data_IF_248364194436
#
_entry.id   IF_248364194436
#
_cell.length_a   1.000
_cell.length_b   1.000
_cell.length_c   1.000
_cell.angle_alpha   90.00
_cell.angle_beta   90.00
_cell.angle_gamma   90.00
#
_symmetry.space_group_name_H-M   'P 1'
#
loop_
_entity.id
_entity.type
_entity.pdbx_description
1 polymer ?
#
# COMPACT_ATOMS: atom_id res chain seq x y z
N UNK A 1 8.53 -14.20 7.32
CA UNK A 1 8.73 -14.12 5.82
C UNK A 1 7.51 -13.09 5.44
N UNK A 2 7.66 -12.10 4.52
CA UNK A 2 6.81 -10.88 4.53
C UNK A 2 5.59 -11.98 3.70
N UNK A 3 4.53 -11.25 4.02
CA UNK A 3 3.38 -11.70 3.45
C UNK A 3 3.64 -11.07 1.85
N UNK A 4 3.50 -12.42 1.03
CA UNK A 4 3.16 -11.64 -0.48
C UNK A 4 1.64 -10.93 -0.79
N UNK A 5 1.13 -10.12 -1.02
CA UNK A 5 0.10 -9.35 -1.41
C UNK A 5 -0.79 -10.67 -2.59
N UNK A 6 -1.89 -11.36 -2.55
CA UNK A 6 -2.34 -12.23 -3.35
C UNK A 6 -3.51 -11.73 -3.73
N UNK A 7 -3.66 -11.78 -5.49
CA UNK A 7 -4.87 -11.04 -6.16
C UNK A 7 -5.81 -11.92 -7.04
N UNK A 8 -6.50 -12.58 -7.14
CA UNK A 8 -7.29 -13.40 -7.86
C UNK A 8 -8.13 -12.41 -8.97
N UNK A 9 -7.22 -12.73 -10.22
CA UNK A 9 -7.99 -12.24 -11.40
C UNK A 9 -8.73 -13.06 -12.52
N UNK A 10 -9.90 -12.50 -13.20
CA UNK A 10 -10.86 -13.41 -13.97
C UNK A 10 -10.95 -12.66 -15.31
N UNK A 11 -11.52 -13.30 -16.33
CA UNK A 11 -12.36 -12.74 -17.70
C UNK A 11 -14.04 -12.34 -17.11
N UNK A 12 -14.26 -12.93 -15.98
CA UNK A 12 -15.72 -12.39 -15.35
C UNK A 12 -15.92 -12.30 -13.99
N UNK A 13 -16.25 -10.94 -13.87
CA UNK A 13 -16.71 -10.57 -12.15
C UNK A 13 -18.14 -10.76 -11.59
N UNK A 14 -18.47 -11.56 -10.84
CA UNK A 14 -19.88 -11.59 -9.89
C UNK A 14 -19.43 -11.79 -8.56
N UNK A 15 -19.57 -10.08 -8.11
CA UNK A 15 -19.16 -10.14 -6.74
C UNK A 15 -19.84 -10.55 -6.24
N UNK A 16 -21.73 -10.45 -6.50
CA UNK A 16 -22.64 -11.11 -5.96
C UNK A 16 -22.64 -12.47 -5.01
N UNK A 17 -22.11 -13.30 -6.48
CA UNK A 17 -22.06 -14.34 -6.61
C UNK A 17 -21.49 -15.03 -5.44
N UNK A 18 -20.23 -14.04 -5.75
CA UNK A 18 -19.01 -14.30 -4.61
C UNK A 18 -19.81 -14.40 -2.92
N UNK A 19 -20.27 -13.51 -2.89
CA UNK A 19 -20.61 -12.98 -1.68
C UNK A 19 -21.38 -13.98 -1.21
N UNK A 20 -22.67 -15.09 -2.26
CA UNK A 20 -23.54 -15.87 -1.92
C UNK A 20 -22.75 -16.53 -0.83
N UNK A 21 -21.54 -17.06 -2.52
CA UNK A 21 -20.85 -18.38 -1.66
C UNK A 21 -20.36 -18.89 -0.75
N UNK A 22 -19.67 -17.43 -0.16
CA UNK A 22 -18.89 -17.24 1.05
C UNK A 22 -19.80 -17.83 1.95
N UNK A 23 -21.11 -16.83 2.14
CA UNK A 23 -22.11 -16.66 3.10
C UNK A 23 -22.54 -18.18 3.17
N UNK A 24 -22.61 -18.69 2.29
CA UNK A 24 -23.82 -20.16 2.34
C UNK A 24 -22.71 -21.30 2.63
N UNK A 25 -21.01 -21.18 2.73
CA UNK A 25 -20.55 -21.82 3.39
C UNK A 25 -19.78 -20.88 4.76
N UNK A 26 -19.91 -20.13 5.50
CA UNK A 26 -19.11 -19.77 5.91
C UNK A 26 -20.22 -18.64 6.78
N UNK A 27 -21.28 -18.77 7.84
CA UNK A 27 -22.63 -17.94 8.65
C UNK A 27 -21.96 -16.79 9.13
N UNK A 28 -21.12 -16.63 9.53
CA UNK A 28 -19.77 -15.90 10.23
C UNK A 28 -19.09 -14.84 9.22
N UNK A 29 -19.74 -14.79 8.18
CA UNK A 29 -19.34 -13.93 6.95
C UNK A 29 -19.20 -12.36 7.54
N UNK A 30 -18.91 -11.70 7.79
CA UNK A 30 -18.65 -10.31 7.49
C UNK A 30 -18.40 -9.36 6.47
N UNK A 31 -19.71 -8.60 6.79
CA UNK A 31 -19.54 -8.14 4.63
C UNK A 31 -19.12 -6.78 4.95
N UNK A 32 -18.79 -5.49 4.71
CA UNK A 32 -18.47 -4.07 4.38
C UNK A 32 -19.33 -3.69 2.98
N UNK A 33 -20.22 -3.08 2.70
CA UNK A 33 -21.46 -2.78 1.59
C UNK A 33 -22.29 -3.70 1.20
N UNK A 34 -22.73 -3.16 -0.35
CA UNK A 34 -24.21 -4.35 -0.23
C UNK A 34 -24.14 -5.46 -0.98
N UNK A 35 -24.15 -6.27 -1.44
CA UNK A 35 -24.59 -7.64 -1.74
C UNK A 35 -23.62 -7.51 -3.09
N UNK A 36 -24.32 -6.69 -4.37
CA UNK A 36 -23.53 -6.29 -5.52
C UNK A 36 -22.30 -5.55 -5.72
N UNK A 37 -22.06 -4.28 -4.64
CA UNK A 37 -21.11 -3.65 -4.76
C UNK A 37 -20.61 -3.92 -3.05
N UNK A 38 -20.22 -5.18 -2.92
CA UNK A 38 -19.17 -4.90 -1.34
C UNK A 38 -18.22 -4.41 -1.78
N UNK A 39 -17.43 -3.62 -0.88
CA UNK A 39 -16.14 -3.16 -0.71
C UNK A 39 -15.07 -4.10 0.15
N UNK A 40 -15.54 -5.41 0.65
CA UNK A 40 -15.62 -6.34 1.76
C UNK A 40 -15.78 -7.35 2.10
N UNK A 41 -15.35 -8.41 2.16
CA UNK A 41 -15.86 -9.55 2.60
C UNK A 41 -14.75 -9.83 3.91
N UNK A 42 -14.99 -10.28 4.77
CA UNK A 42 -14.20 -10.84 6.14
C UNK A 42 -14.39 -11.74 7.19
N UNK A 43 -13.65 -13.56 6.46
CA UNK A 43 -13.83 -14.18 7.02
C UNK A 43 -12.54 -14.50 8.17
N UNK A 44 -13.48 -14.60 9.17
CA UNK A 44 -12.59 -15.14 10.78
C UNK A 44 -12.70 -16.76 10.91
N UNK A 45 -11.55 -17.44 10.87
CA UNK A 45 -11.32 -18.46 11.14
C UNK A 45 -11.50 -18.60 12.86
N UNK A 46 -12.29 -20.04 13.42
CA UNK A 46 -12.08 -20.00 14.92
C UNK A 46 -10.95 -20.23 15.60
N UNK A 47 -10.55 -19.23 16.61
CA UNK A 47 -9.52 -20.06 17.15
C UNK A 47 -9.27 -21.21 17.76
N UNK A 48 -8.35 -22.07 17.23
CA UNK A 48 -7.83 -23.45 17.78
C UNK A 48 -7.52 -23.33 18.79
N UNK A 49 -6.94 -24.48 19.80
CA UNK A 49 -6.40 -24.69 21.02
C UNK A 49 -4.69 -24.43 20.64
N UNK A 50 -4.19 -22.79 20.88
CA UNK A 50 -2.86 -22.69 21.43
C UNK A 50 -2.94 -22.56 19.48
N UNK A 51 -3.65 -21.33 18.55
CA UNK A 51 -3.94 -21.27 17.61
C UNK A 51 -5.00 -19.86 17.72
N UNK A 52 -3.93 -18.91 17.41
CA UNK A 52 -5.00 -17.03 17.39
C UNK A 52 -6.05 -17.32 16.32
N UNK A 53 -7.13 -16.98 16.38
CA UNK A 53 -8.08 -16.65 14.74
C UNK A 53 -7.37 -16.09 14.29
N UNK A 54 -7.48 -16.10 12.95
CA UNK A 54 -6.91 -15.45 11.65
C UNK A 54 -7.88 -14.97 11.24
N UNK A 55 -7.44 -13.78 10.23
CA UNK A 55 -8.38 -12.89 9.05
C UNK A 55 -7.91 -13.32 7.94
N UNK A 56 -9.00 -13.83 7.10
CA UNK A 56 -8.87 -13.69 5.68
C UNK A 56 -9.89 -12.30 5.03
N UNK A 57 -9.39 -11.49 4.18
CA UNK A 57 -10.32 -10.31 3.69
C UNK A 57 -10.31 -10.63 2.05
N UNK A 58 -11.50 -10.48 1.55
CA UNK A 58 -11.26 -10.22 0.07
C UNK A 58 -11.62 -8.93 -0.04
N UNK A 59 -11.26 -7.78 -1.05
CA UNK A 59 -11.55 -6.38 -1.03
C UNK A 59 -12.14 -6.55 -2.82
N UNK A 60 -12.47 -5.69 -2.95
CA UNK A 60 -12.94 -5.62 -4.69
C UNK A 60 -13.32 -4.28 -4.79
N UNK A 61 -12.52 -3.66 -6.05
CA UNK A 61 -12.62 -2.33 -6.34
C UNK A 61 -12.77 -2.66 -8.10
N UNK A 62 -14.17 -2.11 -8.21
CA UNK A 62 -14.92 -2.06 -9.87
C UNK A 62 -13.66 -1.51 -10.54
N UNK A 63 -13.11 -0.13 -10.37
CA UNK A 63 -12.08 0.77 -10.71
C UNK A 63 -10.36 0.16 -10.80
N UNK A 64 -10.06 -1.00 -10.01
CA UNK A 64 -8.90 -1.17 -10.27
C UNK A 64 -8.79 -2.05 -11.65
N UNK A 65 -9.40 -2.12 -12.64
CA UNK A 65 -9.78 -2.84 -14.10
C UNK A 65 -10.06 -1.96 -14.97
N UNK A 66 -10.65 -1.17 -14.93
CA UNK A 66 -11.35 0.01 -15.51
C UNK A 66 -10.48 0.90 -15.71
N UNK A 67 -11.15 1.15 -17.41
CA UNK A 67 -9.94 1.97 -18.35
C UNK A 67 -9.73 3.46 -17.77
N UNK A 68 -8.39 4.43 -17.77
CA UNK A 68 -7.41 3.91 -18.39
C UNK A 68 -6.68 2.74 -17.82
N UNK A 69 -6.71 2.61 -16.30
CA UNK A 69 -5.78 1.82 -15.47
C UNK A 69 -5.77 0.39 -15.76
N UNK A 70 -7.07 -0.37 -16.22
CA UNK A 70 -7.08 -1.67 -16.88
C UNK A 70 -6.06 -2.07 -17.42
N UNK A 71 -6.03 -0.78 -18.84
CA UNK A 71 -5.00 -1.27 -19.69
C UNK A 71 -3.31 -1.46 -19.44
N UNK A 72 -3.12 -0.42 -18.36
CA UNK A 72 -1.67 -0.61 -17.54
C UNK A 72 -1.60 -1.16 -16.42
N UNK A 73 -2.63 -1.78 -15.74
CA UNK A 73 -2.20 -2.83 -15.13
C UNK A 73 -1.92 -3.70 -16.11
N UNK A 74 -2.94 -4.57 -16.96
CA UNK A 74 -2.69 -5.79 -17.79
C UNK A 74 -1.14 -5.45 -18.10
N UNK A 75 -0.86 -4.25 -18.71
CA UNK A 75 1.12 -3.74 -19.63
C UNK A 75 1.80 -4.20 -18.44
N UNK A 76 1.35 -4.02 -17.23
CA UNK A 76 2.46 -3.83 -16.05
C UNK A 76 2.39 -5.54 -15.60
N UNK A 77 1.53 -6.21 -15.54
CA UNK A 77 1.35 -7.62 -15.35
C UNK A 77 2.08 -8.42 -16.33
N UNK A 78 1.76 -7.96 -17.37
CA UNK A 78 2.46 -8.65 -18.95
C UNK A 78 4.07 -8.90 -18.28
N UNK A 79 4.75 -7.49 -18.52
CA UNK A 79 5.93 -7.45 -18.36
C UNK A 79 6.34 -7.49 -17.29
N UNK A 80 5.86 -7.63 -16.03
CA UNK A 80 6.18 -8.73 -14.74
C UNK A 80 6.62 -9.90 -14.95
N UNK A 81 5.78 -10.98 -15.38
CA UNK A 81 5.80 -12.11 -15.99
C UNK A 81 6.69 -12.45 -16.94
N UNK A 82 6.75 -11.84 -18.22
CA UNK A 82 7.92 -11.72 -18.87
C UNK A 82 9.39 -11.80 -18.08
N UNK A 83 9.88 -11.43 -17.32
CA UNK A 83 10.84 -11.70 -16.65
C UNK A 83 11.16 -12.89 -15.81
N UNK A 84 9.88 -13.72 -15.91
CA UNK A 84 9.94 -15.04 -14.99
C UNK A 84 10.82 -16.01 -16.03
N UNK A 85 11.53 -17.31 -15.37
CA UNK A 85 12.11 -18.47 -16.64
C UNK A 85 10.87 -18.72 -17.02
N UNK A 86 11.31 -19.41 -18.35
CA UNK A 86 10.12 -19.73 -19.35
C UNK A 86 9.75 -21.60 -18.65
N UNK A 87 8.46 -21.19 -18.41
CA UNK A 87 7.53 -22.44 -18.57
C UNK A 87 6.96 -23.00 -19.34
N UNK A 88 6.04 -23.87 -19.49
CA UNK A 88 5.26 -24.59 -20.70
C UNK A 88 3.72 -23.53 -20.65
N UNK A 89 3.74 -23.43 -19.39
CA UNK A 89 2.30 -22.43 -19.48
C UNK A 89 2.58 -20.50 -19.88
N UNK A 90 3.64 -19.96 -20.08
CA UNK A 90 4.11 -18.50 -20.08
C UNK A 90 3.74 -17.93 -21.26
N UNK A 91 3.64 -18.43 -22.14
CA UNK A 91 2.81 -17.79 -22.98
C UNK A 91 1.44 -17.87 -23.12
N UNK A 92 0.82 -18.93 -22.51
CA UNK A 92 -0.87 -19.15 -22.51
C UNK A 92 -0.88 -18.27 -21.61
N UNK A 93 -0.44 -18.33 -20.59
CA UNK A 93 -0.99 -17.31 -19.35
C UNK A 93 -0.84 -15.78 -19.92
N UNK A 94 0.60 -15.28 -20.01
CA UNK A 94 0.65 -14.05 -20.89
C UNK A 94 -0.62 -13.25 -22.21
N UNK A 95 -1.11 -14.43 -22.92
CA UNK A 95 -1.97 -14.61 -23.82
C UNK A 95 -3.37 -14.07 -23.25
N UNK A 96 -3.78 -14.78 -22.08
CA UNK A 96 -4.59 -14.50 -20.98
C UNK A 96 -5.08 -13.60 -20.48
N UNK A 97 -3.89 -12.41 -19.99
CA UNK A 97 -3.56 -11.17 -19.29
C UNK A 97 -4.96 -9.95 -19.82
N UNK A 98 -5.02 -10.08 -21.39
CA UNK A 98 -5.64 -8.74 -21.85
C UNK A 98 -7.14 -9.12 -21.98
N UNK A 99 -7.46 -10.93 -21.44
CA UNK A 99 -8.94 -10.84 -21.63
C UNK A 99 -9.24 -11.13 -19.83
N UNK A 100 -8.67 -10.40 -19.00
CA UNK A 100 -8.90 -10.24 -17.20
C UNK A 100 -9.72 -9.06 -17.50
N UNK A 101 -10.60 -8.87 -16.44
CA UNK A 101 -12.10 -7.83 -16.51
C UNK A 101 -12.30 -7.66 -15.15
N UNK A 102 -11.75 -8.31 -13.89
CA UNK A 102 -12.02 -8.80 -12.83
C UNK A 102 -10.78 -8.74 -11.96
N UNK A 103 -10.76 -7.96 -10.86
CA UNK A 103 -9.57 -8.28 -10.03
C UNK A 103 -10.13 -8.47 -8.39
N UNK A 104 -10.01 -8.95 -7.60
CA UNK A 104 -9.94 -9.45 -6.06
C UNK A 104 -8.63 -9.33 -5.24
N UNK A 105 -8.57 -8.25 -4.22
CA UNK A 105 -7.43 -8.27 -3.71
C UNK A 105 -7.61 -9.66 -2.38
N UNK A 106 -6.51 -9.11 -1.81
CA UNK A 106 -7.28 -9.93 -0.49
C UNK A 106 -5.91 -9.50 0.90
N UNK A 107 -6.31 -9.69 2.02
CA UNK A 107 -5.63 -9.08 2.82
C UNK A 107 -5.65 -9.93 4.25
N UNK A 108 -4.67 -10.80 4.70
CA UNK A 108 -4.87 -11.49 5.40
C UNK A 108 -3.75 -11.47 6.81
N UNK A 109 -4.16 -11.42 8.12
CA UNK A 109 -3.28 -10.93 9.34
C UNK A 109 -3.50 -12.39 10.16
N UNK A 110 -2.33 -13.00 10.52
CA UNK A 110 -1.48 -13.24 10.28
C UNK A 110 -1.03 -13.11 8.44
N UNK A 111 0.12 -13.03 8.26
CA UNK A 111 0.48 -13.51 6.59
C UNK A 111 -0.23 -14.58 6.45
N UNK A 112 -0.77 -14.72 4.83
CA UNK A 112 -0.81 -16.33 4.45
C UNK A 112 0.25 -17.22 3.41
N UNK A 113 0.45 -18.35 3.60
CA UNK A 113 1.38 -18.91 2.82
C UNK A 113 0.27 -19.73 1.69
N UNK A 114 0.26 -20.06 0.40
CA UNK A 114 -0.34 -20.89 -0.58
C UNK A 114 0.11 -22.23 -0.45
N UNK A 115 1.22 -22.30 0.03
CA UNK A 115 1.97 -23.74 -0.21
C UNK A 115 1.95 -24.32 1.28
N UNK A 116 1.42 -23.46 2.43
CA UNK A 116 1.05 -24.48 3.74
C UNK A 116 -0.42 -25.04 3.83
N UNK A 117 -0.36 -26.33 3.67
CA UNK A 117 -1.69 -26.80 3.51
C UNK A 117 -2.51 -26.92 5.15
N UNK A 118 -1.69 -26.57 6.09
CA UNK A 118 -2.15 -26.03 7.31
C UNK A 118 -3.10 -24.77 7.53
N UNK A 119 -2.50 -23.64 6.77
CA UNK A 119 -3.69 -22.95 6.27
C UNK A 119 -4.65 -23.04 5.43
N UNK A 120 -5.70 -23.11 6.69
CA UNK A 120 -6.85 -23.24 6.27
C UNK A 120 -7.72 -21.65 4.77
N UNK A 121 -6.97 -20.84 5.06
CA UNK A 121 -7.05 -19.78 4.53
C UNK A 121 -7.28 -19.96 3.01
N UNK A 122 -5.82 -20.61 2.62
CA UNK A 122 -5.90 -21.01 1.53
C UNK A 122 -6.80 -21.81 0.47
N UNK A 123 -7.59 -22.49 0.97
CA UNK A 123 -8.66 -23.05 0.61
C UNK A 123 -9.46 -22.54 0.12
N UNK A 124 -9.98 -20.79 0.92
CA UNK A 124 -10.75 -20.16 0.48
C UNK A 124 -11.03 -19.36 -0.84
N UNK A 125 -9.16 -18.80 -0.67
CA UNK A 125 -8.42 -18.13 -1.90
C UNK A 125 -9.13 -19.19 -3.36
N UNK A 126 -8.56 -20.41 -3.25
CA UNK A 126 -8.84 -21.09 -4.56
C UNK A 126 -10.37 -21.56 -4.58
N UNK A 127 -11.40 -21.62 -3.71
CA UNK A 127 -12.50 -21.51 -3.62
C UNK A 127 -13.25 -20.67 -4.34
N UNK A 128 -13.03 -19.73 -4.02
CA UNK A 128 -13.11 -18.12 -4.78
C UNK A 128 -12.72 -17.85 -6.43
N UNK A 129 -11.21 -18.29 -6.33
CA UNK A 129 -10.37 -18.54 -8.02
C UNK A 129 -11.68 -19.92 -8.88
N UNK A 130 -11.86 -20.96 -8.07
CA UNK A 130 -12.55 -21.82 -9.02
C UNK A 130 -13.64 -21.46 -9.42
N UNK A 131 -15.23 -20.46 -8.39
CA UNK A 131 -15.64 -20.55 -8.58
C UNK A 131 -15.59 -19.00 -10.00
N UNK A 132 -14.71 -18.12 -10.08
CA UNK A 132 -14.13 -17.09 -11.07
C UNK A 132 -13.70 -17.89 -12.28
N UNK A 133 -13.27 -18.99 -12.54
CA UNK A 133 -12.27 -19.72 -13.59
C UNK A 133 -11.31 -18.26 -13.69
N UNK A 134 -10.56 -18.40 -12.00
CA UNK A 134 -9.83 -17.21 -12.21
C UNK A 134 -8.62 -17.09 -11.94
N UNK A 135 -7.28 -16.23 -12.48
CA UNK A 135 -5.98 -16.87 -11.60
C UNK A 135 -5.96 -16.10 -10.55
N UNK A 136 -4.57 -17.27 -9.69
CA UNK A 136 -3.96 -16.19 -8.43
C UNK A 136 -2.62 -15.48 -8.56
N UNK A 137 -2.26 -14.57 -8.36
CA UNK A 137 -1.14 -13.97 -8.59
C UNK A 137 -0.90 -13.28 -7.21
N UNK A 138 0.70 -14.13 -7.39
CA UNK A 138 1.32 -13.59 -5.92
C UNK A 138 2.53 -12.92 -6.64
N UNK A 139 3.41 -12.33 -5.82
CA UNK A 139 4.96 -11.50 -6.46
C UNK A 139 5.77 -12.80 -6.70
N UNK A 140 5.74 -13.90 -5.84
CA UNK A 140 6.78 -15.21 -6.95
C UNK A 140 5.96 -16.21 -7.66
N UNK A 141 4.61 -15.72 -7.79
CA UNK A 141 4.21 -17.07 -8.64
C UNK A 141 2.78 -16.63 -9.42
N UNK A 142 2.27 -17.36 -10.48
CA UNK A 142 0.89 -17.45 -10.89
C UNK A 142 0.52 -18.20 -10.86
N UNK A 143 -1.28 -19.05 -10.55
CA UNK A 143 -1.57 -20.17 -9.90
C UNK A 143 -2.78 -20.45 -10.58
N UNK A 144 -3.22 -21.83 -11.22
CA UNK A 144 -4.67 -21.59 -11.77
C UNK A 144 -5.33 -21.57 -10.43
N UNK A 145 -6.92 -21.89 -10.72
CA UNK A 145 -7.81 -21.67 -9.74
C UNK A 145 -7.76 -22.66 -9.10
N UNK A 146 -7.16 -24.17 -9.23
CA UNK A 146 -6.59 -24.87 -7.80
C UNK A 146 -5.65 -24.31 -7.52
N UNK A 147 -4.90 -23.48 -7.12
CA UNK A 147 -3.68 -23.18 -6.29
C UNK A 147 -2.35 -24.04 -6.74
N UNK A 148 -2.93 -24.50 -8.26
CA UNK A 148 -1.29 -25.18 -8.90
C UNK A 148 -0.29 -23.82 -9.49
N UNK A 149 0.95 -24.16 -9.38
CA UNK A 149 1.45 -23.22 -10.12
C UNK A 149 2.11 -23.27 -11.90
N UNK A 150 1.02 -22.22 -12.28
CA UNK A 150 1.75 -21.51 -13.65
C UNK A 150 3.37 -21.33 -14.14
N UNK A 151 3.54 -20.70 -13.19
CA UNK A 151 4.98 -19.65 -13.10
C UNK A 151 5.09 -19.56 -11.81
N UNK A 152 6.16 -19.61 -11.57
CA UNK A 152 7.37 -19.17 -10.63
C UNK A 152 8.22 -18.65 -11.06
N UNK A 153 8.79 -17.34 -10.11
CA UNK A 153 9.92 -16.82 -10.30
C UNK A 153 11.54 -17.59 -10.07
N UNK A 154 11.37 -18.74 -9.64
CA UNK A 154 12.23 -19.70 -9.67
C UNK A 154 11.76 -20.37 -10.79
N UNK A 155 11.04 -20.55 -11.94
CA UNK A 155 11.04 -21.55 -12.98
C UNK A 155 10.30 -22.85 -12.40
N UNK A 156 10.10 -23.17 -11.34
CA UNK A 156 8.77 -24.00 -11.11
C UNK A 156 7.43 -23.84 -11.17
N UNK A 157 6.92 -25.39 -11.75
CA UNK A 157 5.51 -25.39 -12.48
C UNK A 157 5.28 -26.86 -12.13
N UNK A 158 3.47 -26.09 -11.51
CA UNK A 158 3.30 -28.06 -11.50
C UNK A 158 2.63 -28.59 -13.00
N UNK A 159 3.11 -29.53 -12.99
CA UNK A 159 2.58 -30.24 -14.63
C UNK A 159 1.39 -30.56 -14.88
N UNK A 160 0.42 -30.65 -13.88
CA UNK A 160 -0.99 -30.72 -13.71
C UNK A 160 -1.65 -29.50 -13.60
N UNK A 161 -1.27 -28.58 -13.33
CA UNK A 161 -1.49 -26.81 -13.69
C UNK A 161 -2.47 -27.26 -14.90
N UNK A 162 -3.15 -26.10 -14.62
CA UNK A 162 -4.48 -26.01 -16.05
C UNK A 162 -4.77 -24.64 -16.16
N UNK A 163 -5.21 -23.93 -17.16
CA UNK A 163 -5.14 -22.90 -17.44
C UNK A 163 -7.06 -22.65 -17.41
N UNK A 164 -7.67 -21.83 -17.27
CA UNK A 164 -9.05 -21.75 -18.02
C UNK A 164 -9.46 -21.97 -19.36
N UNK A 165 -9.94 -22.87 -20.02
CA UNK A 165 -10.18 -23.22 -21.10
C UNK A 165 -11.47 -21.87 -21.27
N UNK A 166 -11.06 -20.73 -22.46
CA UNK A 166 -11.87 -19.94 -22.89
C UNK A 166 -13.59 -20.48 -22.93
N UNK A 167 -14.26 -20.09 -21.92
CA UNK A 167 -16.06 -20.29 -22.13
C UNK A 167 -16.30 -20.67 -24.04
N UNK A 168 -16.70 -21.34 -24.19
CA UNK A 168 -17.42 -22.23 -25.11
C UNK A 168 -17.78 -20.86 -25.78
N UNK A 169 -17.41 -20.32 -26.95
CA UNK A 169 -17.85 -18.91 -27.55
C UNK A 169 -19.09 -19.16 -27.79
N UNK A 170 -20.06 -18.70 -27.24
CA UNK A 170 -21.97 -18.49 -27.62
C UNK A 170 -21.91 -18.70 -28.73
N UNK A 171 -22.73 -19.97 -29.01
CA UNK A 171 -23.05 -20.77 -30.65
C UNK A 171 -23.71 -18.95 -31.15
N UNK A 172 -22.68 -18.63 -32.50
CA UNK A 172 -22.63 -16.90 -32.94
C UNK A 172 -24.21 -17.01 -32.76
N UNK A 173 -24.75 -16.14 -32.08
CA UNK A 173 -26.53 -15.69 -32.04
C UNK A 173 -26.82 -15.63 -33.54
N UNK A 174 -27.91 -16.43 -33.72
CA UNK A 174 -28.46 -16.48 -35.25
C UNK A 174 -28.97 -15.34 -35.48
N UNK A 175 -28.56 -14.76 -36.55
CA UNK A 175 -28.78 -13.29 -37.04
C UNK A 175 -30.44 -13.29 -37.39
N UNK A 176 -30.91 -12.30 -35.89
CA UNK A 176 -32.16 -12.15 -35.95
C UNK A 176 -32.20 -11.08 -36.97
N UNK A 177 -32.58 -11.41 -38.16
CA UNK A 177 -32.94 -10.64 -38.75
C UNK A 177 -34.17 -11.36 -39.94
N UNK A 178 -35.06 -11.17 -39.85
CA UNK A 178 -36.22 -11.33 -41.04
C UNK A 178 -37.39 -11.36 -40.25
N UNK A 179 -37.40 -9.78 -39.83
CA UNK A 179 -39.03 -9.04 -40.19
C UNK A 179 -38.71 -7.76 -40.00
N UNK A 180 -39.48 -6.94 -40.98
CA UNK A 180 -40.00 -5.39 -41.09
C UNK A 180 -38.96 -4.71 -41.63
N UNK A 181 -38.86 -4.56 -42.89
CA UNK A 181 -39.15 -3.53 -43.64
C UNK A 181 -38.68 -1.87 -43.01
N UNK A 182 -37.98 -1.02 -44.23
CA UNK A 182 -38.02 0.03 -44.77
C UNK A 182 -37.16 1.35 -43.75
N UNK A 183 -36.15 1.87 -44.24
CA UNK A 183 -36.50 3.36 -43.76
C UNK A 183 -35.05 3.50 -44.32
N UNK A 184 -34.90 4.65 -45.19
CA UNK A 184 -34.10 5.62 -46.39
C UNK A 184 -32.56 6.01 -45.78
N UNK A 185 -31.82 5.37 -46.77
CA UNK A 185 -30.65 6.21 -46.71
C UNK A 185 -30.41 7.34 -46.43
N UNK A 186 -29.08 8.16 -45.58
CA UNK A 186 -28.32 9.29 -46.14
C UNK A 186 -27.26 8.61 -46.00
N UNK A 187 -26.68 9.84 -46.96
CA UNK A 187 -25.02 9.65 -47.24
C UNK A 187 -24.32 10.30 -46.12
N UNK A 188 -23.30 9.59 -44.87
CA UNK A 188 -22.51 10.58 -44.52
C UNK A 188 -21.38 10.37 -44.92
N UNK A 189 -20.95 12.02 -45.15
CA UNK A 189 -19.43 12.11 -45.86
C UNK A 189 -18.70 12.35 -44.86
N UNK A 190 -17.59 11.52 -45.01
CA UNK A 190 -16.41 11.10 -44.39
C UNK A 190 -15.73 12.53 -44.44
N UNK A 191 -15.17 13.18 -43.50
CA UNK A 191 -14.59 14.55 -43.42
C UNK A 191 -12.98 14.37 -42.25
N UNK A 192 -12.26 14.51 -42.80
CA UNK A 192 -10.66 14.52 -42.30
C UNK A 192 -10.46 15.19 -40.54
N UNK A 193 -9.83 14.69 -40.40
CA UNK A 193 -9.20 14.54 -39.38
C UNK A 193 -9.10 16.20 -38.92
N UNK A 194 -8.79 16.38 -37.92
CA UNK A 194 -7.46 17.68 -37.23
C UNK A 194 -7.15 16.53 -36.11
N UNK A 195 -5.45 17.17 -36.59
CA UNK A 195 -4.17 17.18 -35.67
C UNK A 195 -4.92 18.26 -34.57
N UNK A 196 -4.48 17.82 -33.11
CA UNK A 196 -4.05 18.89 -32.14
C UNK A 196 -5.03 18.26 -30.87
N UNK A 197 -4.53 17.66 -30.33
CA UNK A 197 -4.23 16.99 -28.79
C UNK A 197 -3.18 17.70 -27.67
N UNK A 198 -3.71 19.12 -27.66
CA UNK A 198 -3.35 19.75 -25.96
C UNK A 198 -3.76 18.49 -25.08
N UNK A 199 -2.84 17.62 -24.86
CA UNK A 199 -2.66 16.72 -23.51
C UNK A 199 -2.69 17.50 -21.96
N UNK A 200 -3.37 18.30 -22.14
CA UNK A 200 -3.50 18.96 -20.43
C UNK A 200 -5.16 18.44 -20.27
N UNK A 201 -5.68 16.94 -20.83
CA UNK A 201 -7.25 16.82 -19.85
C UNK A 201 -6.79 16.14 -18.23
N UNK A 202 -7.14 16.96 -17.84
CA UNK A 202 -7.27 16.50 -15.97
C UNK A 202 -8.65 16.04 -16.16
N UNK A 203 -8.53 14.28 -16.19
CA UNK A 203 -8.99 13.62 -16.66
C UNK A 203 -10.15 13.46 -15.20
N UNK A 204 -11.39 13.55 -15.14
CA UNK A 204 -12.43 13.42 -14.27
C UNK A 204 -13.05 12.08 -14.20
N UNK A 205 -12.08 11.06 -13.51
CA UNK A 205 -12.89 10.12 -13.61
C UNK A 205 -12.51 8.72 -12.09
N UNK A 206 -12.53 9.55 -11.51
CA UNK A 206 -12.04 8.73 -9.70
C UNK A 206 -13.40 9.62 -8.90
N UNK A 207 -14.41 9.26 -9.09
CA UNK A 207 -15.58 9.47 -8.24
C UNK A 207 -15.29 9.15 -6.79
N UNK A 208 -13.79 8.22 -6.54
CA UNK A 208 -13.41 8.59 -5.29
C UNK A 208 -13.28 9.98 -4.86
N UNK A 209 -13.81 10.72 -3.74
CA UNK A 209 -14.19 12.05 -3.35
C UNK A 209 -12.60 12.85 -3.23
N UNK A 210 -12.70 13.75 -3.99
CA UNK A 210 -11.27 13.72 -4.15
C UNK A 210 -10.62 14.63 -2.21
N UNK A 211 -9.83 13.30 -2.17
CA UNK A 211 -9.18 13.25 -0.60
C UNK A 211 -8.76 15.16 -0.52
N UNK A 212 -9.30 15.55 0.08
CA UNK A 212 -8.47 17.47 0.33
C UNK A 212 -7.72 16.96 1.58
N UNK A 213 -6.14 17.26 0.84
CA UNK A 213 -5.18 17.10 2.02
C UNK A 213 -5.24 18.01 3.21
N UNK A 214 -4.87 17.41 3.59
CA UNK A 214 -4.97 18.25 5.58
C UNK A 214 -4.17 19.40 5.81
N UNK A 215 -5.68 20.23 6.23
CA UNK A 215 -4.99 21.70 6.49
C UNK A 215 -4.05 22.04 7.12
N UNK A 216 -3.12 23.07 6.89
CA UNK A 216 -2.00 23.33 7.64
C UNK A 216 -2.27 22.93 9.52
N UNK A 217 -3.63 23.67 10.21
CA UNK A 217 -3.87 23.92 10.94
C UNK A 217 -4.10 21.54 11.52
N UNK A 218 -4.26 21.12 10.77
CA UNK A 218 -4.52 19.65 10.77
C UNK A 218 -3.08 18.97 11.15
N UNK A 219 -2.07 19.03 9.86
CA UNK A 219 -0.68 19.09 10.04
C UNK A 219 -0.42 19.17 11.17
N UNK A 220 -0.66 20.80 11.74
CA UNK A 220 0.31 21.00 13.07
C UNK A 220 -0.17 19.96 14.55
N UNK A 221 -1.59 19.65 14.70
CA UNK A 221 -1.94 19.23 15.26
C UNK A 221 -1.41 17.52 15.23
N UNK A 222 -1.16 16.90 14.22
CA UNK A 222 -1.33 15.47 13.81
C UNK A 222 0.46 15.40 14.47
N UNK A 223 1.24 16.18 14.48
CA UNK A 223 3.06 16.59 14.38
C UNK A 223 2.95 16.48 15.91
N UNK A 224 2.03 17.14 16.60
CA UNK A 224 2.26 17.17 18.08
C UNK A 224 1.14 15.87 18.87
N UNK A 225 0.43 15.51 18.21
CA UNK A 225 0.07 14.01 18.17
C UNK A 225 0.85 13.01 18.30
N UNK A 226 1.99 12.86 16.86
CA UNK A 226 2.59 12.09 17.07
C UNK A 226 4.23 12.44 18.01
N UNK A 227 4.19 13.59 18.11
CA UNK A 227 5.41 13.92 19.14
C UNK A 227 4.99 13.36 20.68
N UNK A 228 3.79 13.40 21.02
CA UNK A 228 3.32 12.43 22.17
C UNK A 228 3.56 10.72 22.33
N UNK A 229 3.30 10.41 20.62
CA UNK A 229 2.75 9.23 20.92
C UNK A 229 4.63 9.27 20.83
N UNK A 230 5.51 9.26 20.38
CA UNK A 230 7.17 9.32 20.18
C UNK A 230 7.62 9.50 21.43
N UNK A 231 7.11 10.53 22.09
CA UNK A 231 8.03 11.16 23.70
C UNK A 231 7.43 9.79 24.49
N UNK A 232 6.17 9.60 24.47
CA UNK A 232 5.72 8.44 25.01
C UNK A 232 6.55 6.97 24.85
N UNK A 233 6.72 6.58 23.88
CA UNK A 233 7.54 5.69 23.67
C UNK A 233 9.05 5.57 24.00
N UNK A 234 9.87 6.93 24.12
CA UNK A 234 11.30 6.98 24.69
C UNK A 234 11.10 7.03 26.37
N UNK A 235 10.09 7.16 26.69
CA UNK A 235 9.45 6.87 28.01
C UNK A 235 10.11 5.49 28.71
N UNK A 236 9.64 4.81 28.05
CA UNK A 236 9.35 3.44 28.09
C UNK A 236 11.35 2.76 27.87
N UNK A 237 11.82 3.39 27.05
CA UNK A 237 13.18 3.28 26.83
C UNK A 237 13.55 3.87 28.04
N UNK A 238 13.46 4.23 29.08
CA UNK A 238 14.26 4.86 30.88
C UNK A 238 14.32 3.73 31.58
N UNK A 239 14.98 4.25 32.56
CA UNK A 239 14.64 4.04 33.94
C UNK A 239 13.05 3.82 34.44
N UNK A 240 12.70 2.39 34.64
CA UNK A 240 10.97 2.46 35.09
C UNK A 240 11.10 2.24 36.53
N UNK A 241 12.24 2.76 37.42
CA UNK A 241 12.43 2.51 38.96
C UNK A 241 12.85 4.37 38.81
N UNK A 242 12.53 4.75 38.36
CA UNK A 242 12.81 6.64 38.58
C UNK A 242 11.57 6.42 38.52
N UNK A 243 11.23 7.43 39.57
CA UNK A 243 10.17 8.16 39.94
C UNK A 243 10.27 9.63 38.78
N UNK A 244 10.84 9.83 38.36
CA UNK A 244 10.74 10.86 37.19
C UNK A 244 10.03 10.39 36.21
N UNK A 245 9.99 8.96 35.37
CA UNK A 245 9.66 8.42 34.44
C UNK A 245 7.99 8.98 34.76
N UNK A 246 7.35 8.45 36.14
CA UNK A 246 6.18 9.20 36.08
C UNK A 246 5.32 10.29 35.89
N UNK A 247 6.24 11.06 36.67
CA UNK A 247 6.00 12.69 36.40
C UNK A 247 5.88 13.05 34.90
N UNK A 248 7.09 12.69 34.44
CA UNK A 248 7.53 12.74 32.74
C UNK A 248 5.94 12.57 32.04
N UNK A 249 5.48 11.37 32.05
CA UNK A 249 4.15 11.26 31.90
C UNK A 249 2.78 11.63 32.02
N UNK A 250 3.16 12.43 33.59
CA UNK A 250 1.79 13.05 33.49
C UNK A 250 2.28 13.92 33.24
N UNK A 251 3.31 14.64 33.27
CA UNK A 251 3.52 16.20 32.65
C UNK A 251 3.18 16.21 30.84
N UNK A 252 3.09 14.88 30.33
CA UNK A 252 2.50 14.65 29.00
C UNK A 252 1.45 14.65 28.67
N UNK A 253 0.37 13.67 29.53
CA UNK A 253 -0.79 13.34 29.55
C UNK A 253 -1.49 15.38 29.85
N UNK A 254 -0.83 15.78 30.84
CA UNK A 254 -1.48 17.22 30.75
C UNK A 254 -1.31 18.46 29.38
N UNK A 255 -0.22 17.97 28.99
CA UNK A 255 0.24 18.63 28.02
C UNK A 255 -0.71 18.28 26.59
N UNK A 256 -1.43 17.57 26.51
CA UNK A 256 -2.09 16.58 25.67
C UNK A 256 -3.50 17.32 25.86
N UNK A 257 -4.22 17.24 26.79
CA UNK A 257 -5.19 17.63 27.53
C UNK A 257 -4.89 19.25 27.19
N UNK A 258 -4.07 19.73 28.09
CA UNK A 258 -4.06 21.25 27.57
C UNK A 258 -4.60 21.40 26.12
N UNK A 259 -3.57 20.75 24.89
CA UNK A 259 -3.86 21.06 23.59
C UNK A 259 -4.94 20.80 23.09
N UNK A 260 -5.78 20.22 23.42
CA UNK A 260 -6.97 19.91 23.08
C UNK A 260 -7.09 18.50 21.86
N UNK A 261 -5.56 17.28 22.31
CA UNK A 261 -5.50 16.64 20.63
C UNK A 261 -6.32 15.11 20.67
N UNK A 262 -6.77 14.82 21.89
CA UNK A 262 -7.10 13.75 22.00
C UNK A 262 -8.78 13.16 20.67
N UNK A 263 -9.18 14.35 19.70
CA UNK A 263 -9.26 13.99 18.84
C UNK A 263 -8.33 13.77 17.22
N UNK A 264 -7.29 13.83 17.86
CA UNK A 264 -6.25 13.89 16.84
C UNK A 264 -5.77 12.27 16.62
N UNK A 265 -6.27 11.82 17.72
CA UNK A 265 -5.26 10.52 17.92
C UNK A 265 -5.75 9.13 17.25
N UNK A 266 -5.03 8.78 16.71
CA UNK A 266 -6.40 7.37 16.22
C UNK A 266 -6.13 6.23 17.66
N UNK A 267 -7.24 5.63 17.61
CA UNK A 267 -7.21 4.15 18.92
C UNK A 267 -6.51 3.48 19.52
N UNK A 268 -5.54 2.96 18.30
CA UNK A 268 -4.08 2.15 18.93
C UNK A 268 -2.97 3.45 19.17
N UNK A 269 -3.00 4.53 18.72
CA UNK A 269 -1.88 5.67 19.11
C UNK A 269 -2.66 6.37 20.61
N UNK A 270 -3.59 5.93 20.94
CA UNK A 270 -4.12 6.75 21.85
C UNK A 270 -3.96 5.41 23.47
N UNK A 271 -3.87 4.76 23.02
CA UNK A 271 -3.81 3.12 23.89
C UNK A 271 -2.41 3.17 24.19
N UNK A 272 -1.57 3.65 23.54
CA UNK A 272 0.13 3.47 23.39
C UNK A 272 0.62 5.09 24.46
N UNK A 273 -0.09 6.33 24.00
CA UNK A 273 0.10 7.36 24.81
C UNK A 273 -0.44 7.25 26.26
N UNK A 274 -1.76 6.71 26.41
CA UNK A 274 -2.45 6.65 27.55
C UNK A 274 -1.96 5.49 28.47
N UNK A 275 -1.15 4.27 28.28
CA UNK A 275 -1.10 3.79 28.85
C UNK A 275 0.33 3.79 30.17
N UNK A 276 0.06 3.95 31.12
CA UNK A 276 1.20 4.06 32.14
C UNK A 276 2.45 3.32 31.67
N UNK A 277 3.36 4.10 32.29
CA UNK A 277 5.07 3.64 32.28
C UNK A 277 5.02 2.27 32.32
N UNK A 278 5.85 1.18 31.21
CA UNK A 278 6.10 -0.14 31.86
C UNK A 278 5.03 -1.17 31.71
N UNK A 279 3.70 -0.44 30.71
CA UNK A 279 2.70 -1.21 30.50
C UNK A 279 3.11 -1.46 28.85
N UNK A 280 3.53 -0.88 27.97
CA UNK A 280 4.27 -1.41 26.51
C UNK A 280 4.72 -2.20 26.36
N UNK A 281 4.25 -2.84 25.31
CA UNK A 281 4.83 -4.21 25.11
C UNK A 281 6.24 -3.78 24.42
N UNK A 282 7.52 -4.54 23.89
CA UNK A 282 8.47 -4.27 23.18
C UNK A 282 8.38 -3.63 21.82
N UNK A 283 7.33 -4.67 20.91
CA UNK A 283 7.16 -4.35 19.89
C UNK A 283 6.31 -2.88 19.74
N UNK A 284 5.42 -2.74 20.65
CA UNK A 284 4.73 -1.62 20.42
C UNK A 284 5.56 -0.42 20.86
N UNK A 285 6.27 -0.36 21.97
CA UNK A 285 7.52 0.69 22.21
C UNK A 285 8.34 0.84 20.85
N UNK A 286 8.72 -0.12 20.02
CA UNK A 286 9.33 0.42 19.19
C UNK A 286 8.86 0.53 17.69
N UNK A 287 7.70 0.10 17.75
CA UNK A 287 6.82 0.83 16.52
C UNK A 287 6.41 2.35 16.47
N UNK A 288 6.04 2.57 17.74
CA UNK A 288 5.85 4.07 18.21
C UNK A 288 6.91 4.66 18.10
N UNK A 289 8.40 4.68 18.51
CA UNK A 289 9.38 5.47 18.57
C UNK A 289 9.85 5.60 16.99
N UNK A 290 9.13 4.62 16.10
CA UNK A 290 9.55 4.73 14.61
C UNK A 290 8.77 5.77 13.70
N UNK A 291 7.64 6.17 14.74
CA UNK A 291 6.52 7.58 14.12
C UNK A 291 7.69 8.60 14.38
N UNK A 292 8.59 8.56 14.79
CA UNK A 292 9.69 9.73 15.46
C UNK A 292 10.14 10.06 13.36
N UNK A 293 10.25 9.39 12.42
CA UNK A 293 10.94 9.72 11.52
C UNK A 293 9.82 10.13 10.22
N UNK A 294 8.17 10.11 10.86
CA UNK A 294 6.97 10.60 10.69
C UNK A 294 7.02 11.79 10.86
N UNK A 295 7.27 11.89 11.82
CA UNK A 295 7.12 13.44 12.82
C UNK A 295 8.35 14.46 12.35
N UNK A 296 9.51 13.87 11.71
CA UNK A 296 10.40 14.68 11.14
C UNK A 296 10.04 15.61 9.78
N UNK A 297 9.24 14.86 9.07
CA UNK A 297 8.70 15.04 7.94
C UNK A 297 7.36 16.14 7.99
N UNK A 298 6.50 16.14 8.61
CA UNK A 298 5.59 16.98 9.11
C UNK A 298 6.30 17.95 9.76
N UNK A 299 7.23 17.86 11.05
CA UNK A 299 7.82 19.30 11.19
C UNK A 299 8.78 19.98 9.74
N UNK A 300 9.16 19.20 8.92
CA UNK A 300 9.78 20.07 8.07
C UNK A 300 8.83 20.79 6.94
N UNK A 301 7.84 19.98 6.50
CA UNK A 301 6.40 20.48 5.89
C UNK A 301 6.29 22.09 6.36
N UNK A 302 6.26 21.82 7.62
CA UNK A 302 5.46 23.13 8.55
C UNK A 302 6.90 24.31 8.92
N UNK A 303 7.70 24.06 8.09
CA UNK A 303 9.00 24.90 8.37
C UNK A 303 9.98 24.72 9.75
N UNK A 304 9.86 24.17 10.40
CA UNK A 304 9.90 23.63 11.67
C UNK A 304 11.76 22.98 12.01
N UNK A 305 12.03 22.12 11.13
CA UNK A 305 13.34 21.47 10.80
C UNK A 305 13.58 21.20 9.76
N UNK A 306 15.07 21.11 9.37
CA UNK A 306 15.23 20.78 8.57
C UNK A 306 15.11 18.81 8.45
N UNK A 307 15.34 18.85 6.90
CA UNK A 307 15.30 17.22 6.87
C UNK A 307 16.60 16.75 7.20
N UNK A 308 17.06 15.86 7.95
CA UNK A 308 18.40 14.88 7.86
C UNK A 308 18.44 14.13 6.52
N UNK A 309 19.79 13.41 6.05
CA UNK A 309 19.62 12.91 5.08
C UNK A 309 19.13 11.62 4.77
N UNK A 310 18.62 10.78 3.85
CA UNK A 310 17.83 9.95 3.76
C UNK A 310 18.14 8.37 4.64
N UNK A 311 19.49 8.34 4.75
CA UNK A 311 20.01 7.20 5.71
C UNK A 311 20.66 7.74 6.89
N UNK A 312 20.31 8.57 7.41
CA UNK A 312 20.47 9.31 8.55
C UNK A 312 19.31 9.27 9.51
N UNK A 313 19.24 8.81 10.92
CA UNK A 313 18.27 9.06 11.96
C UNK A 313 18.23 10.26 12.58
N UNK A 314 16.84 10.44 12.74
CA UNK A 314 16.62 12.10 13.30
C UNK A 314 17.51 11.74 14.61
N UNK A 315 17.75 12.93 15.10
CA UNK A 315 18.08 13.26 16.36
C UNK A 315 16.94 13.84 17.52
N UNK A 316 16.29 13.24 18.52
CA UNK A 316 15.06 13.68 18.95
C UNK A 316 14.82 14.60 19.60
N UNK A 317 16.05 15.50 20.31
CA UNK A 317 16.80 16.47 21.18
C UNK A 317 16.60 17.84 20.29
N UNK A 318 16.99 17.17 19.23
CA UNK A 318 16.81 18.75 18.23
C UNK A 318 15.26 18.55 17.69
N UNK A 319 14.75 17.68 17.32
CA UNK A 319 13.29 17.89 16.77
C UNK A 319 12.35 17.92 17.78
N UNK A 320 12.04 17.45 18.84
CA UNK A 320 11.02 17.75 19.64
C UNK A 320 10.92 19.00 20.44
N UNK A 321 12.08 19.94 20.46
CA UNK A 321 11.79 21.21 20.68
C UNK A 321 11.40 21.95 19.88
N UNK A 322 11.70 21.95 18.46
CA UNK A 322 11.18 22.71 16.85
C UNK A 322 10.01 22.72 17.51
N UNK A 323 9.34 21.68 17.69
CA UNK A 323 7.58 21.28 17.52
C UNK A 323 6.81 21.80 18.73
N UNK A 324 7.73 22.78 19.72
CA UNK A 324 7.30 22.80 21.12
C UNK A 324 6.85 21.90 21.61
N UNK A 325 7.40 20.55 21.86
CA UNK A 325 6.99 19.58 22.85
C UNK A 325 6.86 19.76 24.20
N UNK A 326 5.51 19.76 24.93
CA UNK A 326 6.10 19.29 26.54
C UNK A 326 5.96 21.71 26.58
N UNK A 327 6.07 22.00 25.53
CA UNK A 327 5.88 23.51 25.64
C UNK A 327 4.10 23.80 24.84
N UNK A 328 3.47 24.36 26.56
CA UNK A 328 2.09 24.50 25.64
C UNK A 328 1.66 26.23 25.12
N UNK A 329 2.39 27.45 25.07
CA UNK A 329 2.47 28.27 24.55
C UNK A 329 3.05 27.87 23.07
N UNK A 330 4.17 27.62 23.12
CA UNK A 330 5.01 27.14 21.60
C UNK A 330 3.88 26.31 21.08
N UNK A 331 3.49 25.61 21.56
CA UNK A 331 2.71 24.38 20.45
C UNK A 331 1.24 24.70 20.14
N UNK A 332 0.62 25.28 20.81
CA UNK A 332 -0.54 26.60 20.77
C UNK A 332 -0.02 27.33 19.62
N UNK A 333 1.19 28.19 19.82
CA UNK A 333 1.07 28.90 18.59
C UNK A 333 1.72 28.36 17.06
N UNK A 334 2.17 26.61 17.12
CA UNK A 334 2.08 26.10 16.13
C UNK A 334 0.95 25.68 15.13
N UNK A 335 -0.05 25.77 16.21
CA UNK A 335 -1.27 25.48 15.66
C UNK A 335 -2.07 26.30 15.11
N UNK A 336 -2.28 27.55 15.65
CA UNK A 336 -2.53 28.98 15.70
C UNK A 336 -2.50 29.87 14.21
N UNK A 337 -1.19 29.61 13.75
CA UNK A 337 -0.32 29.96 12.78
C UNK A 337 0.15 29.03 11.81
N UNK A 338 0.13 27.80 12.07
CA UNK A 338 0.66 26.27 11.17
C UNK A 338 0.86 27.38 9.52
N UNK A 339 1.75 26.77 8.71
CA UNK A 339 1.56 27.10 7.41
C UNK A 339 2.58 25.77 6.66
N UNK A 340 2.25 25.38 5.91
CA UNK A 340 2.68 24.55 4.74
C UNK A 340 4.11 25.08 3.82
N UNK A 341 4.71 24.58 3.91
CA UNK A 341 5.73 24.60 2.90
C UNK A 341 5.15 24.20 1.45
N UNK A 342 5.75 24.87 0.21
CA UNK A 342 4.92 24.99 -0.97
C UNK A 342 4.73 23.45 -1.32
N UNK A 343 3.22 23.28 -2.32
CA UNK A 343 3.09 21.87 -2.53
C UNK A 343 4.18 21.01 -3.55
N UNK A 344 4.48 21.74 -4.68
CA UNK A 344 5.61 21.44 -5.50
C UNK A 344 6.90 20.79 -4.85
N UNK A 345 7.35 21.37 -3.24
CA UNK A 345 8.71 20.87 -2.74
C UNK A 345 7.82 20.06 -2.00
N UNK A 346 6.99 19.24 -1.49
CA UNK A 346 6.22 18.23 -0.83
C UNK A 346 6.06 17.03 -2.03
N UNK A 347 5.55 17.30 -3.11
CA UNK A 347 5.71 16.46 -3.74
C UNK A 347 6.73 15.98 -4.63
N UNK A 348 7.92 16.81 -4.83
CA UNK A 348 8.97 16.20 -5.58
C UNK A 348 9.97 15.74 -4.33
N UNK A 349 9.72 15.85 -3.01
CA UNK A 349 10.31 14.95 -1.96
C UNK A 349 9.82 13.85 -1.46
N UNK A 350 7.97 13.76 -1.51
CA UNK A 350 7.61 12.48 -1.52
C UNK A 350 8.05 11.38 -3.12
N UNK A 351 7.95 12.10 -4.51
CA UNK A 351 8.66 10.84 -5.10
C UNK A 351 9.93 10.80 -4.90
N UNK A 352 11.20 11.87 -4.14
CA UNK A 352 12.05 11.10 -3.89
C UNK A 352 12.17 9.68 -2.95
N UNK A 353 11.25 10.06 -1.74
CA UNK A 353 11.16 9.05 -0.91
C UNK A 353 10.29 7.85 -1.15
N UNK A 354 9.69 8.10 -2.27
CA UNK A 354 9.10 6.64 -2.73
C UNK A 354 10.24 6.34 -3.81
N UNK A 355 10.95 6.70 -4.44
CA UNK A 355 11.75 6.27 -5.26
C UNK A 355 12.76 5.19 -4.41
N UNK A 356 13.17 6.05 -3.35
CA UNK A 356 14.33 5.23 -2.39
C UNK A 356 13.99 4.05 -1.74
N UNK A 357 11.71 4.10 -1.57
CA UNK A 357 11.48 3.06 -0.54
C UNK A 357 11.24 2.00 -1.88
N UNK A 358 11.16 1.95 -3.13
CA UNK A 358 10.90 1.70 -4.10
C UNK A 358 11.89 0.49 -4.08
N UNK A 359 13.46 0.77 -4.21
CA UNK A 359 14.56 0.32 -4.44
C UNK A 359 14.89 -0.39 -3.36
N UNK A 360 14.40 -0.02 -2.22
CA UNK A 360 14.65 -0.78 -1.13
C UNK A 360 13.98 -2.26 -0.60
N UNK A 361 12.70 -1.72 -0.97
CA UNK A 361 11.43 -3.09 -1.19
C UNK A 361 11.77 -3.94 -1.84
N UNK A 362 12.30 -3.26 -2.94
CA UNK A 362 12.84 -4.35 -4.05
C UNK A 362 14.41 -5.03 -3.92
N UNK A 363 15.32 -4.55 -3.51
CA UNK A 363 16.23 -5.10 -3.09
C UNK A 363 15.99 -6.52 -1.90
N UNK A 364 15.52 -5.63 -0.88
CA UNK A 364 15.14 -6.61 0.41
C UNK A 364 14.26 -7.99 0.25
N UNK A 365 13.27 -7.30 -0.55
CA UNK A 365 12.16 -8.80 -1.08
C UNK A 365 11.78 -9.20 -2.42
N UNK A 366 12.65 -8.83 -3.84
CA UNK A 366 12.24 -9.29 -4.59
C UNK A 366 13.68 -9.92 -5.08
N UNK A 367 14.61 -9.31 -5.27
CA UNK A 367 16.30 -9.27 -5.89
C UNK A 367 17.29 -8.64 -5.05
N UNK A 368 18.46 -9.55 -4.29
CA UNK A 368 19.24 -8.68 -3.70
C UNK A 368 20.36 -8.62 -4.16
N UNK A 369 20.04 -8.52 -5.83
CA UNK A 369 21.08 -7.72 -6.84
C UNK A 369 21.27 -6.47 -6.98
N UNK A 370 22.66 -5.86 -7.12
CA UNK A 370 22.87 -4.68 -7.34
C UNK A 370 22.35 -4.06 -8.58
N UNK A 371 21.37 -3.00 -8.86
CA UNK A 371 21.03 -2.51 -9.98
C UNK A 371 21.91 -1.02 -10.59
N UNK A 372 21.63 -1.29 -12.05
CA UNK A 372 21.68 0.16 -12.06
C UNK A 372 21.10 1.38 -12.07
N UNK A 373 20.47 1.19 -10.40
CA UNK A 373 19.42 2.49 -10.47
C UNK A 373 18.91 3.37 -11.29
N UNK A 374 20.05 4.26 -11.19
CA UNK A 374 20.42 5.72 -11.94
C UNK A 374 19.75 5.18 -13.59
N UNK A 375 19.77 4.39 -14.51
CA UNK A 375 19.00 3.86 -15.70
C UNK A 375 18.20 3.50 -15.39
N UNK A 376 17.92 2.53 -14.43
CA UNK A 376 16.47 2.25 -14.03
C UNK A 376 15.52 3.11 -13.83
N UNK A 377 15.73 4.23 -13.11
CA UNK A 377 15.16 4.96 -13.05
C UNK A 377 14.59 6.29 -13.86
N UNK A 378 15.37 6.49 -15.14
CA UNK A 378 15.36 6.64 -16.24
C UNK A 378 14.73 6.07 -17.06
N UNK A 379 14.53 4.89 -17.49
CA UNK A 379 13.54 4.03 -18.06
C UNK A 379 12.62 3.54 -17.33
N UNK A 380 11.77 3.61 -16.79
CA UNK A 380 10.99 2.85 -15.69
C UNK A 380 9.52 2.71 -16.15
N UNK A 381 9.15 2.37 -16.44
CA UNK A 381 7.97 2.21 -16.87
C UNK A 381 6.72 2.79 -15.88
N UNK A 382 6.24 2.65 -14.80
CA UNK A 382 4.99 3.73 -14.31
C UNK A 382 5.41 5.12 -14.25
N UNK A 383 6.44 5.42 -14.90
CA UNK A 383 6.71 7.11 -14.70
C UNK A 383 8.47 7.47 -14.08
N UNK A 384 8.68 8.55 -14.33
CA UNK A 384 10.18 9.01 -14.18
C UNK A 384 10.43 8.71 -12.41
N UNK A 385 11.18 7.70 -11.98
CA UNK A 385 11.72 8.51 -10.41
C UNK A 385 12.77 9.77 -10.49
N UNK A 386 12.58 9.77 -9.07
CA UNK A 386 13.36 11.76 -8.60
C UNK A 386 13.91 10.68 -8.22
N UNK A 387 15.45 11.02 -8.25
CA UNK A 387 16.56 10.61 -7.68
C UNK A 387 17.59 12.05 -7.51
N UNK A 388 17.57 12.91 -7.92
CA UNK A 388 17.85 14.33 -7.54
C UNK A 388 17.82 13.98 -5.82
N UNK A 389 19.34 14.46 -5.10
CA UNK A 389 19.78 14.27 -3.97
C UNK A 389 19.91 12.70 -3.39
N UNK A 390 19.86 11.55 -4.15
CA UNK A 390 20.24 10.32 -4.12
C UNK A 390 21.57 9.85 -4.37
N UNK A 391 22.49 9.53 -3.25
CA UNK A 391 23.57 9.31 -3.37
C UNK A 391 23.53 7.69 -4.31
N UNK A 392 24.72 7.54 -5.18
CA UNK A 392 24.99 6.58 -5.96
C UNK A 392 26.49 5.98 -5.37
N UNK A 393 26.78 4.61 -5.50
CA UNK A 393 27.76 3.84 -5.36
C UNK A 393 27.67 2.85 -6.45
N UNK A 394 28.36 2.93 -7.85
CA UNK A 394 28.44 1.89 -9.23
C UNK A 394 26.95 1.99 -9.74
N UNK A 395 26.46 3.16 -9.70
CA UNK A 395 25.02 3.02 -10.44
C UNK A 395 23.74 2.75 -9.46
N UNK A 396 23.57 2.04 -8.19
CA UNK A 396 23.07 1.69 -7.56
C UNK A 396 23.00 2.66 -6.04
N UNK A 397 21.92 2.47 -5.38
CA UNK A 397 21.91 3.32 -4.16
C UNK A 397 22.77 3.07 -3.37
N UNK A 398 23.65 3.82 -2.36
CA UNK A 398 24.65 4.32 -1.31
C UNK A 398 23.59 4.84 0.15
N UNK A 399 23.92 3.47 0.59
CA UNK A 399 23.77 3.44 2.07
C UNK A 399 25.05 3.58 2.74
N UNK A 400 25.06 4.74 3.70
CA UNK A 400 25.67 4.83 4.61
C UNK A 400 27.72 4.56 4.28
N UNK A 401 27.73 5.40 3.21
CA UNK A 401 28.80 5.03 2.32
C UNK A 401 29.04 4.07 1.71
N UNK A 402 28.24 3.06 1.63
CA UNK A 402 28.27 1.34 0.80
C UNK A 402 27.42 1.24 0.02
N UNK A 403 28.18 1.04 -1.00
CA UNK A 403 27.16 0.22 -2.07
C UNK A 403 25.71 -0.48 -1.08
N UNK A 404 24.86 -0.39 -1.85
CA UNK A 404 22.85 -1.14 -1.39
C UNK A 404 23.16 -2.64 -0.88
N UNK A 405 24.38 -3.08 -2.15
CA UNK A 405 24.65 -4.90 -1.64
C UNK A 405 25.46 -5.05 -1.14
N UNK A 406 26.28 -3.97 -0.56
CA UNK A 406 27.06 -4.43 0.93
C UNK A 406 26.84 -4.01 1.88
N UNK A 407 25.84 -2.76 2.10
CA UNK A 407 25.30 -2.47 3.46
C UNK A 407 24.67 -4.28 4.48
N UNK A 408 24.90 -4.28 5.65
CA UNK A 408 24.87 -5.44 6.43
C UNK A 408 23.05 -5.07 6.72
N UNK A 409 22.61 -6.15 7.39
CA UNK A 409 20.92 -6.18 7.38
C UNK A 409 20.10 -5.43 8.45
N UNK A 410 21.26 -5.00 9.50
CA UNK A 410 20.87 -4.37 10.72
C UNK A 410 20.80 -2.53 9.98
N UNK A 411 21.95 -1.93 8.78
CA UNK A 411 21.70 -0.59 8.33
C UNK A 411 20.80 -0.87 7.36
N UNK A 412 20.15 -1.47 6.80
CA UNK A 412 19.16 -2.12 5.70
C UNK A 412 17.92 -1.87 6.04
N UNK A 413 17.90 -2.49 7.50
CA UNK A 413 16.46 -2.84 8.25
C UNK A 413 16.12 -1.28 8.58
N UNK A 414 17.38 -0.48 8.86
CA UNK A 414 17.19 0.71 10.07
C UNK A 414 16.40 1.51 8.85
N UNK A 415 17.45 2.22 7.71
CA UNK A 415 16.96 2.77 6.76
C UNK A 415 15.91 2.58 5.96
N UNK A 416 15.64 0.94 5.65
CA UNK A 416 14.29 0.71 4.93
C UNK A 416 13.04 1.62 5.64
N UNK A 417 13.59 1.29 7.47
CA UNK A 417 12.13 1.57 8.46
C UNK A 417 12.23 3.29 7.91
N UNK A 418 13.03 3.88 8.48
CA UNK A 418 13.14 5.65 8.11
C UNK A 418 12.45 6.16 6.83
N UNK A 419 12.84 5.20 5.84
CA UNK A 419 12.35 5.56 4.38
C UNK A 419 11.10 5.28 4.03
N UNK A 420 10.50 4.71 4.35
CA UNK A 420 9.04 4.05 4.81
C UNK A 420 8.23 5.06 5.71
N UNK A 421 8.71 5.20 6.94
CA UNK A 421 7.63 5.98 7.82
C UNK A 421 7.69 7.77 7.43
N UNK A 422 9.05 8.07 6.81
CA UNK A 422 9.15 9.39 6.23
C UNK A 422 8.09 9.64 4.83
N UNK A 423 8.12 8.73 4.00
CA UNK A 423 7.13 8.40 2.63
C UNK A 423 6.19 7.94 2.96
N UNK A 424 5.42 7.53 3.83
CA UNK A 424 4.33 7.56 4.69
C UNK A 424 3.85 9.10 4.90
N UNK A 425 4.48 9.22 5.74
CA UNK A 425 3.78 11.03 6.41
C UNK A 425 3.83 11.72 5.20
N UNK A 426 4.69 11.81 4.22
CA UNK A 426 4.60 12.59 2.85
C UNK A 426 3.42 12.06 1.94
N UNK A 427 2.92 10.70 2.05
CA UNK A 427 2.08 10.59 0.99
C UNK A 427 0.66 11.15 1.99
N UNK A 428 0.83 10.88 3.35
CA UNK A 428 -0.48 11.39 4.28
C UNK A 428 -0.46 13.52 4.19
N UNK A 429 0.22 14.34 3.82
CA UNK A 429 0.11 15.17 3.86
C UNK A 429 -0.43 15.73 2.27
N UNK A 430 0.09 14.89 0.97
CA UNK A 430 -0.20 14.98 -0.72
C UNK A 430 -1.21 14.70 -0.38
N UNK A 431 -2.17 13.42 -0.29
CA UNK A 431 -2.83 12.61 -1.04
C UNK A 431 -4.07 12.11 0.23
N UNK A 432 -3.14 12.20 1.98
CA UNK A 432 -3.75 11.04 2.94
C UNK A 432 -5.03 10.91 3.08
N UNK A 433 -5.76 9.42 3.46
CA UNK A 433 -7.14 9.62 4.08
C UNK A 433 -7.24 10.22 5.21
N UNK A 434 -8.58 10.17 5.88
CA UNK A 434 -9.24 10.96 7.23
C UNK A 434 -8.24 10.43 8.37
N UNK A 435 -8.05 8.56 8.37
CA UNK A 435 -6.70 8.49 9.17
C UNK A 435 -5.36 8.78 8.60
N UNK A 436 -4.65 8.86 9.81
CA UNK A 436 -2.82 8.83 8.90
C UNK A 436 -2.35 7.35 8.85
N UNK A 437 -2.68 6.39 9.87
CA UNK A 437 -2.71 5.01 9.23
C UNK A 437 -3.10 4.08 8.28
N UNK A 438 -4.08 4.79 8.29
CA UNK A 438 -4.84 4.52 6.65
C UNK A 438 -3.74 4.66 5.14
N UNK A 439 -2.56 5.74 5.42
CA UNK A 439 -2.06 6.24 4.52
C UNK A 439 -0.97 4.95 3.83
N UNK A 440 -1.07 4.67 2.46
CA UNK A 440 -0.72 3.74 1.85
C UNK A 440 0.81 4.27 1.39
N UNK A 441 1.67 3.04 1.43
CA UNK A 441 3.19 3.19 1.14
C UNK A 441 3.64 2.41 0.57
N UNK A 442 2.62 1.63 -0.41
CA UNK A 442 3.09 0.69 -1.53
C UNK A 442 3.61 1.31 -2.66
N UNK A 443 4.36 0.27 -3.01
CA UNK A 443 5.45 0.76 -3.95
C UNK A 443 5.60 -0.33 -5.10
#
# INVERSE_FOLDING_TARGET
MATEPITIYARRGDPARIAALLRSLQPRLRQVGSDEAWERLELITPERLGQPARLLQFTYDPASLAEPNGSRQKAGMRRYLERFPDTPFKTATLDEIPHLTFALGTVAEPGIDLDDPEDDRGRWIRLVAQNLDGLIFTPSSVRDANGRVLIHAEGRFDPLARLSEPPPSDPPSRPLNEASASSEALPISIGSAPDDLDDDETQPGNDGVPIDPPSPRRVARRTLALAALTGRALLEQRDLADPMTQVHWERLMAWVTKLELLDEFEADEWAVVSAPPGQLNPTTTVNATWRIEGLTILAWVLERSELPEYDQLIVPDDLMPAVGFLDVEEARGLIEHARLRAIDQIDKTQRFYFTLNWRLRQFRFVDRQPLDFAQFAAECWFGTMELDGARLINGDLELSGLPLAAADEETLSTIHSVIQERHHALNWVLNGPALYSATDTST
#
